data_IF_277575055338
#
_entry.id   IF_277575055338
#
_cell.length_a   1.000
_cell.length_b   1.000
_cell.length_c   1.000
_cell.angle_alpha   90.00
_cell.angle_beta   90.00
_cell.angle_gamma   90.00
#
_symmetry.space_group_name_H-M   'P 1'
#
loop_
_entity.id
_entity.type
_entity.pdbx_description
1 polymer ?
#
# COMPACT_ATOMS: atom_id res chain seq x y z
N UNK A 1 -13.63 12.46 21.09
CA UNK A 1 -13.91 12.30 22.38
C UNK A 1 -14.56 11.15 22.84
N UNK A 2 -15.81 10.38 22.09
CA UNK A 2 -16.18 9.21 22.19
C UNK A 2 -15.36 7.84 21.93
N UNK A 3 -14.24 8.47 21.09
CA UNK A 3 -13.12 7.10 20.41
C UNK A 3 -11.78 7.25 21.45
N UNK A 4 -11.97 8.18 22.57
CA UNK A 4 -10.98 8.39 23.70
C UNK A 4 -11.23 7.75 24.81
N UNK A 5 -12.86 7.80 24.85
CA UNK A 5 -13.72 6.95 26.01
C UNK A 5 -13.52 5.42 25.59
N UNK A 6 -13.86 4.91 24.73
CA UNK A 6 -13.66 3.78 24.26
C UNK A 6 -12.86 3.27 24.06
N UNK A 7 -11.38 3.65 24.15
CA UNK A 7 -10.12 3.12 24.31
C UNK A 7 -9.57 3.05 25.84
N UNK A 8 -9.82 4.28 26.54
CA UNK A 8 -9.57 4.26 28.07
C UNK A 8 -10.42 3.03 28.71
N UNK A 9 -11.85 2.70 28.04
CA UNK A 9 -12.68 1.66 28.62
C UNK A 9 -12.20 0.17 28.45
N UNK A 10 -11.90 0.22 27.16
CA UNK A 10 -10.69 -0.90 26.68
C UNK A 10 -9.79 -1.64 27.22
N UNK A 11 -8.71 -0.17 28.10
CA UNK A 11 -7.36 -0.30 28.67
C UNK A 11 -7.77 -0.65 30.25
N UNK A 12 -8.77 -0.09 30.57
CA UNK A 12 -8.81 -0.57 31.58
C UNK A 12 -9.83 -2.05 32.25
N UNK A 13 -10.24 -2.86 31.44
CA UNK A 13 -10.54 -4.47 30.80
C UNK A 13 -9.37 -5.18 30.71
N UNK A 14 -8.08 -4.61 30.17
CA UNK A 14 -6.65 -5.50 30.43
C UNK A 14 -6.09 -5.80 31.70
N UNK A 15 -5.86 -6.76 32.06
CA UNK A 15 -4.90 -6.94 33.21
C UNK A 15 -3.48 -6.57 32.71
N UNK A 16 -3.11 -5.84 34.15
CA UNK A 16 -1.85 -5.85 33.92
C UNK A 16 -0.91 -6.71 34.17
N UNK A 17 0.22 -7.04 33.17
CA UNK A 17 0.93 -7.99 33.11
C UNK A 17 2.62 -7.32 33.92
N UNK A 18 3.10 -7.20 34.79
CA UNK A 18 4.37 -6.52 34.85
C UNK A 18 5.52 -6.91 33.78
N UNK A 19 5.16 -7.84 33.10
CA UNK A 19 6.01 -8.53 32.07
C UNK A 19 6.17 -7.45 30.98
N UNK A 20 5.10 -6.54 30.81
CA UNK A 20 5.35 -5.64 30.03
C UNK A 20 5.62 -4.30 29.98
N UNK A 21 6.81 -4.11 31.24
CA UNK A 21 7.14 -2.86 31.63
C UNK A 21 8.31 -3.17 32.18
N UNK A 22 8.80 -4.82 33.24
CA UNK A 22 9.86 -4.85 33.70
C UNK A 22 11.12 -5.03 33.45
N UNK A 23 10.74 -4.92 31.74
CA UNK A 23 12.15 -5.06 31.09
C UNK A 23 12.77 -3.52 30.81
N UNK A 24 11.68 -2.61 31.05
CA UNK A 24 12.20 -1.27 30.67
C UNK A 24 13.23 -0.49 31.47
N UNK A 25 13.24 -1.12 32.67
CA UNK A 25 14.59 -0.10 33.52
C UNK A 25 15.74 -1.15 33.34
N UNK A 26 15.95 -2.40 32.39
CA UNK A 26 17.25 -2.73 32.19
C UNK A 26 17.63 -2.52 30.67
N UNK A 27 16.34 -1.50 29.99
CA UNK A 27 17.19 -0.79 28.75
C UNK A 27 17.92 0.18 29.21
N UNK A 28 18.32 0.66 30.01
CA UNK A 28 19.38 1.71 30.54
C UNK A 28 20.81 0.92 30.39
N UNK A 29 21.34 -0.33 30.75
CA UNK A 29 22.38 -1.06 30.21
C UNK A 29 22.51 -1.20 28.95
N UNK A 30 21.16 -1.17 27.70
CA UNK A 30 21.56 -1.41 26.48
C UNK A 30 22.33 -0.28 25.55
N UNK A 31 23.03 0.63 26.45
CA UNK A 31 23.60 2.34 25.97
C UNK A 31 24.25 1.50 24.33
N UNK A 32 24.01 1.52 23.72
CA UNK A 32 25.26 1.29 22.65
C UNK A 32 26.37 2.56 22.17
N UNK A 33 27.81 1.60 22.33
CA UNK A 33 29.22 2.38 22.31
C UNK A 33 29.69 2.10 21.04
N UNK A 34 30.14 2.92 20.58
CA UNK A 34 31.59 2.54 19.50
C UNK A 34 32.94 1.83 20.40
N UNK A 35 33.66 1.59 18.93
CA UNK A 35 34.81 0.75 19.09
C UNK A 35 35.58 1.86 19.66
N UNK A 36 36.90 2.02 20.66
CA UNK A 36 37.69 3.35 21.01
C UNK A 36 38.85 3.18 19.85
N UNK A 37 38.78 2.41 18.69
CA UNK A 37 39.91 2.88 17.88
C UNK A 37 39.40 1.82 16.46
N UNK A 38 39.57 2.71 15.29
CA UNK A 38 39.31 1.96 14.41
C UNK A 38 39.84 0.80 14.50
N UNK A 39 39.30 -0.38 13.13
CA UNK A 39 39.74 -1.52 12.84
C UNK A 39 40.93 -1.46 12.14
N UNK A 40 41.24 -0.69 11.04
CA UNK A 40 42.15 -0.41 10.40
C UNK A 40 43.45 0.21 10.86
N UNK A 41 44.87 0.09 10.53
CA UNK A 41 45.29 1.29 11.40
C UNK A 41 46.04 2.30 10.29
N UNK A 42 45.45 1.91 9.13
CA UNK A 42 46.08 2.63 7.98
C UNK A 42 45.15 2.90 6.92
N UNK A 43 44.78 3.55 6.19
CA UNK A 43 43.92 3.93 5.34
C UNK A 43 43.87 2.81 4.12
N UNK A 44 42.99 1.72 4.27
CA UNK A 44 42.80 0.64 3.07
C UNK A 44 42.81 0.97 1.68
N UNK A 45 43.06 0.77 0.26
CA UNK A 45 42.91 1.01 -0.84
C UNK A 45 41.20 0.68 -1.42
N UNK A 46 40.75 1.92 -1.60
CA UNK A 46 39.76 1.35 -1.70
C UNK A 46 38.28 0.93 -3.06
N UNK A 47 37.91 -0.32 -2.94
CA UNK A 47 37.50 -1.40 -3.85
C UNK A 47 36.75 -0.52 -5.07
N UNK A 48 36.50 -1.17 -6.15
CA UNK A 48 35.85 -0.20 -7.22
C UNK A 48 34.44 -0.53 -6.36
N UNK A 49 34.13 0.70 -7.24
CA UNK A 49 32.40 0.79 -6.28
C UNK A 49 32.84 1.63 -5.28
N UNK A 50 33.40 1.54 -4.56
CA UNK A 50 33.46 2.67 -3.07
C UNK A 50 32.78 3.80 -3.11
N UNK A 51 33.13 4.53 -4.16
CA UNK A 51 32.59 6.18 -4.01
C UNK A 51 31.31 6.07 -4.14
N UNK A 52 30.67 5.09 -5.32
CA UNK A 52 29.34 5.25 -5.37
C UNK A 52 28.57 4.42 -4.28
N UNK A 53 29.08 3.71 -3.47
CA UNK A 53 28.75 3.27 -2.41
C UNK A 53 28.57 4.27 -1.24
N UNK A 54 29.60 5.02 -1.25
CA UNK A 54 29.67 5.83 0.11
C UNK A 54 29.02 7.19 -0.45
N UNK A 55 28.54 7.55 -1.58
CA UNK A 55 27.52 8.32 -2.00
C UNK A 55 26.02 8.19 -1.54
N UNK A 56 25.87 7.09 -1.87
CA UNK A 56 24.00 6.45 -1.19
C UNK A 56 24.25 5.69 0.37
N UNK A 57 25.23 4.85 0.69
CA UNK A 57 25.18 4.19 1.85
C UNK A 57 25.58 4.58 3.04
N UNK A 58 26.49 6.13 3.06
CA UNK A 58 27.76 6.08 4.22
C UNK A 58 26.65 8.10 4.74
N UNK A 59 26.55 8.02 5.70
CA UNK A 59 25.75 9.11 6.09
C UNK A 59 26.81 9.34 7.17
N UNK A 60 27.10 11.11 7.83
CA UNK A 60 28.31 11.24 8.43
C UNK A 60 26.92 11.57 9.89
N UNK A 61 27.35 11.21 11.14
CA UNK A 61 26.55 10.55 12.75
C UNK A 61 27.43 12.03 13.44
N UNK A 62 26.63 12.72 13.98
CA UNK A 62 26.86 13.86 14.82
C UNK A 62 27.69 14.06 15.44
N UNK A 63 28.53 12.12 16.14
CA UNK A 63 29.76 12.60 16.45
C UNK A 63 30.90 12.49 15.37
N UNK A 64 31.80 13.26 16.08
CA UNK A 64 33.23 12.89 14.61
C UNK A 64 33.99 11.96 14.79
N UNK A 65 34.10 11.85 13.61
CA UNK A 65 35.41 10.20 13.41
C UNK A 65 34.51 9.39 12.89
N UNK A 66 33.08 9.67 13.50
CA UNK A 66 32.31 8.43 12.84
C UNK A 66 31.10 8.57 11.73
N UNK A 67 30.71 7.53 11.19
CA UNK A 67 29.51 7.44 9.76
C UNK A 67 28.14 6.53 10.62
N UNK A 68 28.02 6.30 9.64
CA UNK A 68 26.68 5.26 9.41
C UNK A 68 26.15 4.84 8.25
N UNK A 69 26.95 3.26 8.10
CA UNK A 69 26.71 2.70 6.99
C UNK A 69 25.09 1.73 6.62
N UNK A 70 25.10 2.11 5.30
CA UNK A 70 23.06 1.39 5.06
C UNK A 70 24.26 0.05 4.48
N UNK A 71 23.98 -1.08 4.75
CA UNK A 71 23.94 -2.64 4.16
C UNK A 71 22.45 -2.54 3.23
N UNK A 72 22.75 -2.19 1.86
CA UNK A 72 21.33 -2.69 0.91
C UNK A 72 20.75 -3.91 0.84
N UNK A 73 19.97 -4.26 1.03
CA UNK A 73 19.07 -5.78 1.04
C UNK A 73 18.19 -5.36 -0.19
N UNK A 74 18.03 -6.24 -1.00
CA UNK A 74 17.09 -6.22 -2.47
C UNK A 74 16.16 -7.02 -2.14
N UNK A 75 14.86 -6.58 -1.92
CA UNK A 75 13.84 -7.14 -1.28
C UNK A 75 14.02 -7.40 -0.04
N UNK A 76 14.51 -6.76 1.12
CA UNK A 76 14.85 -6.98 2.12
C UNK A 76 15.41 -8.66 2.19
N UNK A 77 15.82 -9.53 0.87
CA UNK A 77 16.43 -10.45 1.27
C UNK A 77 17.77 -10.91 1.67
N UNK A 78 18.36 -11.52 2.57
CA UNK A 78 19.46 -11.95 3.18
C UNK A 78 19.88 -13.41 3.53
N UNK A 79 20.92 -14.28 3.09
CA UNK A 79 21.17 -15.42 3.00
C UNK A 79 21.40 -15.89 4.81
N UNK A 80 20.55 -16.77 5.11
CA UNK A 80 21.45 -17.22 6.38
C UNK A 80 23.23 -17.40 6.49
N UNK A 81 24.00 -17.44 5.50
CA UNK A 81 25.21 -17.36 5.46
C UNK A 81 25.78 -16.23 5.01
N UNK A 82 25.21 -14.92 4.73
CA UNK A 82 25.25 -13.15 4.42
C UNK A 82 25.39 -13.15 5.93
N UNK A 83 24.08 -13.59 6.43
CA UNK A 83 23.40 -12.93 7.84
C UNK A 83 24.29 -13.53 8.80
N UNK A 84 25.35 -14.69 9.03
CA UNK A 84 26.54 -15.15 9.80
C UNK A 84 27.39 -14.21 9.67
N UNK A 85 28.25 -13.73 8.38
CA UNK A 85 29.26 -13.32 8.33
C UNK A 85 28.92 -11.70 8.62
N UNK A 86 27.60 -11.07 8.00
CA UNK A 86 27.56 -9.47 8.40
C UNK A 86 27.85 -9.87 9.91
N UNK A 87 27.63 -10.40 10.85
CA UNK A 87 27.11 -10.44 12.21
C UNK A 87 29.17 -10.72 12.29
N UNK A 88 29.89 -11.51 11.75
CA UNK A 88 31.48 -11.38 12.26
C UNK A 88 31.73 -9.48 11.88
N UNK A 89 31.33 -9.35 10.43
CA UNK A 89 31.77 -7.76 10.23
C UNK A 89 31.20 -6.84 11.01
N UNK A 90 30.43 -7.25 11.51
CA UNK A 90 29.30 -5.80 12.67
C UNK A 90 29.98 -5.82 13.64
N UNK A 91 31.11 -7.69 14.38
CA UNK A 91 31.64 -7.51 15.85
C UNK A 91 33.27 -6.97 15.40
N UNK A 92 33.84 -7.09 14.54
CA UNK A 92 34.79 -6.07 14.13
C UNK A 92 34.86 -4.76 13.65
N UNK A 93 33.84 -4.33 13.35
CA UNK A 93 34.06 -2.59 12.75
C UNK A 93 32.39 -1.82 14.07
N UNK A 94 31.76 -2.82 14.48
CA UNK A 94 30.97 -1.98 15.34
C UNK A 94 30.53 -2.91 16.20
N UNK A 95 31.39 -3.12 16.74
CA UNK A 95 31.25 -4.23 18.19
C UNK A 95 30.34 -5.19 18.00
N UNK A 96 29.08 -5.16 17.57
CA UNK A 96 27.93 -6.65 17.81
C UNK A 96 26.36 -5.82 17.36
N UNK A 97 26.57 -4.51 16.86
CA UNK A 97 24.77 -4.10 16.93
C UNK A 97 24.72 -3.84 15.33
N UNK A 98 23.58 -3.93 15.42
CA UNK A 98 22.65 -3.80 13.80
C UNK A 98 21.60 -2.88 13.85
N UNK A 99 20.97 -2.18 12.89
CA UNK A 99 19.73 -2.01 12.88
C UNK A 99 18.95 -2.08 11.65
N UNK A 100 17.80 -1.92 11.65
CA UNK A 100 16.93 -2.42 10.28
C UNK A 100 16.36 -0.89 10.67
N UNK A 101 15.42 -0.52 8.89
CA UNK A 101 15.52 0.58 8.35
C UNK A 101 14.13 0.10 8.08
N UNK A 102 13.25 1.08 7.44
CA UNK A 102 11.74 1.26 7.30
C UNK A 102 11.63 0.52 5.91
N UNK A 103 12.87 0.74 5.16
CA UNK A 103 13.87 0.34 3.65
C UNK A 103 13.65 -0.94 3.34
N UNK A 104 13.63 -1.87 4.40
CA UNK A 104 14.15 -2.87 4.60
C UNK A 104 15.78 -3.41 4.48
N UNK A 105 16.36 -2.11 4.30
CA UNK A 105 18.20 -2.59 5.07
C UNK A 105 18.47 -2.55 6.03
N UNK A 106 19.47 -2.96 6.00
CA UNK A 106 20.64 -2.96 7.67
C UNK A 106 20.89 -1.68 7.76
N UNK A 107 21.09 -0.99 9.02
CA UNK A 107 22.23 0.36 9.46
C UNK A 107 22.98 -0.31 10.35
N UNK A 108 23.99 0.26 9.91
CA UNK A 108 25.78 0.34 10.80
C UNK A 108 25.86 1.58 11.28
N UNK A 109 25.72 1.52 12.55
CA UNK A 109 26.42 3.02 13.42
C UNK A 109 27.66 2.89 13.62
N UNK A 110 28.57 4.09 14.45
CA UNK A 110 29.84 3.67 15.13
C UNK A 110 30.38 2.90 13.70
N UNK A 111 30.72 3.49 12.97
CA UNK A 111 31.71 3.00 11.76
C UNK A 111 32.70 3.81 11.97
N UNK A 112 34.03 3.75 12.13
CA UNK A 112 35.01 4.44 11.85
C UNK A 112 35.25 5.52 10.35
N UNK A 113 35.38 6.43 10.58
CA UNK A 113 35.53 6.74 8.98
C UNK A 113 36.66 6.08 8.22
N UNK A 114 37.99 5.92 8.97
CA UNK A 114 39.13 5.59 8.17
C UNK A 114 38.95 3.84 8.14
N UNK A 115 37.35 3.17 8.81
CA UNK A 115 36.77 1.46 8.26
C UNK A 115 36.05 1.76 7.02
N UNK A 116 36.09 2.76 6.50
CA UNK A 116 34.67 2.81 5.54
C UNK A 116 35.21 2.12 4.26
N UNK A 117 36.55 2.12 4.32
CA UNK A 117 37.19 1.58 2.57
C UNK A 117 37.45 -0.10 3.31
N UNK A 118 37.72 -0.16 4.41
CA UNK A 118 37.64 -1.75 4.60
C UNK A 118 36.46 -2.58 4.97
N UNK A 119 35.39 -1.76 5.44
CA UNK A 119 34.08 -2.22 5.85
C UNK A 119 33.49 -2.21 4.18
N UNK A 120 33.62 -1.99 3.23
CA UNK A 120 33.23 -1.95 1.75
C UNK A 120 33.50 -2.88 1.49
N UNK A 121 34.58 -2.92 1.12
CA UNK A 121 35.44 -4.47 0.49
C UNK A 121 34.84 -5.71 1.41
N UNK A 122 35.03 -5.78 2.82
CA UNK A 122 34.07 -6.93 3.52
C UNK A 122 32.90 -7.32 3.30
N UNK A 123 32.54 -6.34 2.90
CA UNK A 123 30.80 -6.58 2.45
C UNK A 123 30.84 -6.73 1.21
N UNK A 124 31.29 -6.18 -0.17
CA UNK A 124 31.51 -6.58 -1.41
C UNK A 124 32.23 -8.42 -1.05
N UNK A 125 32.99 -8.63 -0.84
CA UNK A 125 32.78 -10.44 -0.67
C UNK A 125 31.96 -11.32 -0.09
N UNK A 126 30.86 -10.46 0.31
CA UNK A 126 29.75 -11.11 0.82
C UNK A 126 28.69 -11.02 0.04
N UNK A 127 29.04 -10.02 -0.90
CA UNK A 127 28.04 -9.36 -2.15
C UNK A 127 26.70 -9.06 -1.51
N UNK A 128 27.40 -7.88 -0.24
CA UNK A 128 26.14 -6.88 0.31
C UNK A 128 26.44 -5.40 0.53
N UNK A 129 27.92 -5.29 -0.35
CA UNK A 129 28.55 -3.93 -0.93
C UNK A 129 27.80 -3.22 -2.31
N UNK A 130 26.70 -3.88 -2.45
CA UNK A 130 25.92 -2.68 -3.73
C UNK A 130 25.49 -1.10 -2.90
N UNK A 131 25.58 -0.67 -3.85
CA UNK A 131 25.24 1.12 -3.82
C UNK A 131 23.57 1.35 -3.88
N UNK A 132 23.37 2.28 -3.75
CA UNK A 132 22.20 2.39 -3.78
C UNK A 132 20.68 2.70 -2.91
N UNK A 133 21.60 2.45 -1.17
CA UNK A 133 20.39 2.69 -0.26
C UNK A 133 19.56 3.98 -0.30
N UNK A 134 18.49 4.32 0.64
CA UNK A 134 18.15 5.43 0.27
C UNK A 134 17.81 6.02 -1.03
N UNK A 135 17.91 5.52 -2.37
CA UNK A 135 17.06 6.05 -3.40
C UNK A 135 16.19 5.84 -4.37
N UNK A 136 15.85 5.73 -5.22
CA UNK A 136 15.05 5.44 -6.06
C UNK A 136 14.93 3.78 -6.36
N UNK A 137 16.25 3.30 -6.56
CA UNK A 137 16.08 1.90 -6.86
C UNK A 137 15.88 1.23 -5.69
N UNK A 138 16.14 1.80 -4.02
CA UNK A 138 15.16 0.86 -3.39
C UNK A 138 14.09 0.66 -2.77
N UNK A 139 13.50 -0.03 -3.93
CA UNK A 139 11.95 -0.32 -3.96
C UNK A 139 11.56 -1.00 -2.92
N UNK A 140 11.02 -0.67 -1.69
CA UNK A 140 10.43 -1.59 -0.72
C UNK A 140 9.23 -2.43 -1.21
N UNK A 141 9.60 -3.84 -1.21
CA UNK A 141 8.00 -4.24 -0.99
C UNK A 141 7.42 -5.59 0.01
N UNK A 142 6.22 -5.47 0.09
CA UNK A 142 5.41 -6.62 1.17
C UNK A 142 5.82 -7.79 0.25
N UNK A 143 6.04 -8.89 0.72
CA UNK A 143 5.37 -10.54 0.45
C UNK A 143 4.56 -10.70 -0.42
N UNK A 144 3.51 -10.12 -0.76
CA UNK A 144 2.71 -10.30 -1.75
C UNK A 144 2.06 -11.24 -1.90
N UNK A 145 1.74 -11.66 -3.45
CA UNK A 145 1.38 -13.49 -3.93
C UNK A 145 2.40 -14.01 -3.54
N UNK A 146 3.37 -13.56 -3.37
CA UNK A 146 5.26 -14.90 -3.46
C UNK A 146 4.74 -15.74 -1.72
N UNK A 147 4.34 -15.07 -0.52
CA UNK A 147 4.29 -15.62 0.00
C UNK A 147 2.68 -15.06 1.41
N UNK A 148 2.16 -13.96 1.01
CA UNK A 148 1.12 -13.76 2.00
C UNK A 148 -0.27 -13.95 1.51
N UNK A 149 -0.94 -14.25 2.33
CA UNK A 149 -2.20 -15.21 2.22
C UNK A 149 -3.39 -13.79 1.58
N UNK A 150 -2.99 -12.29 2.12
CA UNK A 150 -3.76 -11.40 1.74
C UNK A 150 -2.84 -10.88 0.54
N UNK A 151 -1.99 -11.43 -0.25
CA UNK A 151 -1.55 -10.86 -1.25
C UNK A 151 -2.40 -11.07 -2.35
N UNK A 152 -3.04 -10.10 -3.37
CA UNK A 152 -3.69 -9.64 -4.47
C UNK A 152 -2.30 -9.75 -5.74
N UNK A 153 -1.83 -9.11 -5.20
CA UNK A 153 -0.92 -9.13 -6.82
C UNK A 153 0.43 -9.14 -6.37
N UNK A 154 1.95 -9.68 -6.72
CA UNK A 154 3.06 -10.18 -6.45
C UNK A 154 3.92 -8.49 -6.37
N UNK A 155 4.19 -8.52 -5.32
CA UNK A 155 4.66 -7.05 -4.88
C UNK A 155 6.10 -7.20 -5.05
N UNK A 156 6.86 -8.54 -4.60
CA UNK A 156 7.92 -8.61 -4.87
C UNK A 156 8.47 -8.57 -6.38
N UNK A 157 7.84 -9.34 -7.08
CA UNK A 157 8.38 -9.62 -8.77
C UNK A 157 8.16 -8.03 -9.37
N UNK A 158 6.79 -7.46 -8.84
CA UNK A 158 7.19 -5.94 -9.46
C UNK A 158 8.37 -5.33 -8.90
N UNK A 159 8.62 -4.92 -7.48
CA UNK A 159 9.81 -4.16 -6.81
C UNK A 159 10.90 -4.68 -7.98
N UNK A 160 11.43 -5.79 -8.28
CA UNK A 160 12.22 -6.76 -8.65
C UNK A 160 12.45 -6.14 -10.38
N UNK A 161 11.66 -5.96 -11.17
CA UNK A 161 11.08 -5.41 -12.30
C UNK A 161 11.62 -3.65 -12.36
N UNK A 162 10.91 -3.72 -11.13
CA UNK A 162 11.35 -1.90 -11.50
C UNK A 162 12.60 -1.37 -10.53
N UNK A 163 13.13 -2.29 -9.79
CA UNK A 163 15.02 -2.36 -9.84
C UNK A 163 15.68 -2.52 -10.42
N UNK A 164 15.39 -3.13 -11.47
CA UNK A 164 15.92 -3.97 -12.08
C UNK A 164 16.10 -2.29 -13.39
N UNK A 165 14.96 -2.20 -13.61
CA UNK A 165 14.58 -1.37 -14.54
C UNK A 165 15.07 -0.13 -14.33
N UNK A 166 15.08 0.22 -13.39
CA UNK A 166 15.73 1.87 -12.73
C UNK A 166 17.36 1.79 -12.60
N UNK A 167 17.65 0.74 -12.02
CA UNK A 167 19.48 0.36 -11.85
C UNK A 167 20.01 0.48 -13.55
N UNK A 168 19.26 -0.15 -14.62
CA UNK A 168 19.90 -0.17 -15.71
C UNK A 168 19.96 1.58 -16.24
N UNK A 169 19.14 2.42 -15.68
CA UNK A 169 19.04 3.95 -16.02
C UNK A 169 19.65 5.16 -15.04
N UNK A 170 20.51 3.75 -13.38
CA UNK A 170 21.09 4.91 -13.00
C UNK A 170 22.19 5.71 -12.94
N UNK A 171 22.80 5.57 -13.93
CA UNK A 171 23.78 6.65 -14.35
C UNK A 171 23.30 7.74 -15.05
N UNK A 172 22.11 7.73 -15.75
CA UNK A 172 21.19 8.84 -16.06
C UNK A 172 20.32 9.97 -15.40
N UNK A 173 20.39 9.50 -14.09
CA UNK A 173 18.98 10.10 -13.33
C UNK A 173 19.64 11.71 -13.04
N UNK A 174 18.45 13.02 -13.14
CA UNK A 174 18.70 14.08 -12.27
C UNK A 174 18.73 13.87 -10.53
N UNK A 175 19.76 14.45 -10.05
CA UNK A 175 19.70 14.17 -8.59
C UNK A 175 17.89 15.00 -7.76
N UNK A 176 17.64 15.55 -8.94
CA UNK A 176 15.91 15.68 -8.45
C UNK A 176 15.30 14.49 -8.37
N UNK A 177 15.76 13.11 -8.69
CA UNK A 177 14.46 12.20 -8.41
C UNK A 177 15.63 10.88 -7.86
N UNK A 178 16.91 10.87 -7.62
CA UNK A 178 17.25 10.14 -6.71
C UNK A 178 16.80 9.43 -5.35
N UNK A 179 16.36 10.56 -4.86
CA UNK A 179 15.52 10.54 -3.57
C UNK A 179 14.32 10.27 -3.09
N UNK A 180 13.58 10.02 -4.58
CA UNK A 180 12.04 9.49 -4.79
C UNK A 180 12.16 8.09 -4.04
N UNK A 181 10.99 7.67 -3.39
CA UNK A 181 10.95 6.39 -2.77
C UNK A 181 9.66 5.63 -3.66
N UNK A 182 9.68 4.51 -4.11
CA UNK A 182 8.99 3.49 -4.65
C UNK A 182 8.48 2.68 -3.34
N UNK A 183 7.48 2.32 -3.21
CA UNK A 183 6.97 1.46 -1.93
C UNK A 183 5.92 0.70 -2.97
N UNK A 184 5.55 -0.76 -2.89
CA UNK A 184 4.89 -1.60 -3.58
C UNK A 184 4.27 -2.38 -2.02
N UNK A 185 2.95 -2.78 -1.97
CA UNK A 185 2.37 -3.48 -1.50
C UNK A 185 1.65 -4.67 -2.51
N UNK A 186 1.74 -5.69 -2.23
CA UNK A 186 0.81 -7.12 -3.04
C UNK A 186 -0.86 -6.72 -2.92
N UNK A 187 -1.02 -6.26 -1.64
CA UNK A 187 -2.46 -5.44 -0.89
C UNK A 187 -2.72 -4.09 -0.31
N UNK A 188 -3.66 -3.88 -0.39
CA UNK A 188 -4.38 -2.69 0.44
C UNK A 188 -3.74 -2.55 1.92
N UNK A 189 -3.21 -3.69 2.73
CA UNK A 189 -3.13 -3.39 3.92
C UNK A 189 -1.43 -2.39 4.08
N UNK A 190 -1.29 -2.11 3.07
CA UNK A 190 0.29 -1.45 3.54
C UNK A 190 1.49 -1.72 4.50
N UNK A 191 1.50 -3.10 4.47
CA UNK A 191 2.62 -3.14 4.92
C UNK A 191 3.84 -2.85 4.28
N UNK A 192 4.04 -2.54 3.05
CA UNK A 192 4.88 -1.96 2.16
C UNK A 192 5.07 -0.06 2.67
N UNK A 193 3.65 -0.01 3.34
CA UNK A 193 3.48 2.05 3.55
C UNK A 193 3.81 2.37 2.04
N UNK A 194 3.17 2.17 1.19
CA UNK A 194 3.12 2.66 -0.30
C UNK A 194 2.37 3.97 -0.03
N UNK A 195 1.18 4.05 0.49
CA UNK A 195 0.54 5.41 0.85
C UNK A 195 1.64 6.57 1.53
N UNK A 196 2.75 6.25 1.99
CA UNK A 196 3.89 7.55 2.54
C UNK A 196 4.72 7.85 1.51
N UNK A 197 4.55 6.94 0.07
CA UNK A 197 5.81 6.81 -0.76
C UNK A 197 5.70 8.16 -1.85
N UNK A 198 5.91 8.98 -2.41
CA UNK A 198 5.91 9.67 -3.54
C UNK A 198 5.63 8.58 -4.67
N UNK A 199 5.77 7.56 -5.16
CA UNK A 199 5.24 6.76 -6.23
C UNK A 199 4.91 5.12 -5.06
N UNK A 200 3.71 5.01 -5.08
CA UNK A 200 3.17 4.11 -4.35
C UNK A 200 2.45 3.31 -5.17
N UNK A 201 2.28 2.08 -4.61
CA UNK A 201 1.82 0.89 -5.48
C UNK A 201 1.01 0.06 -4.69
N UNK A 202 -0.30 -0.63 -4.35
CA UNK A 202 -1.16 -1.84 -4.12
C UNK A 202 -1.84 -2.54 -4.43
N UNK A 203 -1.57 -4.22 -4.98
CA UNK A 203 -2.49 -5.01 -5.68
C UNK A 203 -3.86 -4.85 -5.95
N UNK A 204 -4.65 -4.86 -6.72
CA UNK A 204 -5.84 -5.24 -7.04
C UNK A 204 -6.38 -6.08 -8.16
N UNK A 205 -6.86 -7.00 -7.62
CA UNK A 205 -7.58 -7.60 -9.34
C UNK A 205 -8.91 -7.37 -9.66
N UNK A 206 -8.62 -7.02 -11.28
CA UNK A 206 -10.02 -6.84 -12.08
C UNK A 206 -10.27 -7.82 -13.05
N UNK A 207 -11.99 -7.79 -13.43
CA UNK A 207 -12.52 -9.07 -14.27
C UNK A 207 -12.68 -8.11 -15.57
N UNK A 208 -11.79 -8.70 -16.51
CA UNK A 208 -11.75 -8.33 -17.98
C UNK A 208 -12.18 -9.57 -18.98
N UNK A 209 -13.41 -9.23 -19.82
CA UNK A 209 -13.69 -9.93 -20.43
C UNK A 209 -13.58 -11.55 -20.18
N UNK A 210 -14.21 -11.82 -18.58
CA UNK A 210 -14.14 -12.89 -17.74
C UNK A 210 -12.89 -13.57 -17.40
N UNK A 211 -11.78 -12.77 -17.43
CA UNK A 211 -10.54 -13.23 -16.96
C UNK A 211 -10.69 -12.10 -15.83
N UNK A 212 -9.62 -12.63 -15.10
CA UNK A 212 -9.12 -12.04 -13.94
C UNK A 212 -7.95 -11.26 -14.30
N UNK A 213 -7.87 -9.71 -14.13
CA UNK A 213 -6.11 -9.33 -14.01
C UNK A 213 -5.54 -9.12 -12.88
N UNK A 214 -4.28 -9.03 -12.79
CA UNK A 214 -3.16 -8.37 -11.90
C UNK A 214 -2.91 -6.92 -12.43
N UNK A 215 -3.67 -6.17 -11.65
CA UNK A 215 -3.26 -4.57 -11.17
C UNK A 215 -2.74 -4.14 -10.20
N UNK A 216 -2.55 -2.94 -10.53
CA UNK A 216 -1.64 -1.86 -8.76
C UNK A 216 -2.43 -0.93 -9.23
N UNK A 217 -2.93 -0.38 -8.18
CA UNK A 217 -3.52 1.05 -7.55
C UNK A 217 -2.40 1.90 -7.63
N UNK A 218 -2.08 2.81 -8.49
CA UNK A 218 -1.24 3.97 -8.52
C UNK A 218 -1.30 4.48 -7.19
N UNK A 219 -0.93 5.30 -6.33
CA UNK A 219 -0.52 6.67 -5.39
C UNK A 219 0.48 7.28 -5.71
N UNK A 220 0.39 8.92 -5.89
CA UNK A 220 1.26 9.41 -6.19
C UNK A 220 1.15 10.53 -4.86
N UNK A 221 2.84 11.46 -4.82
CA UNK A 221 2.63 12.40 -4.05
C UNK A 221 2.72 12.40 -2.11
N UNK A 222 2.71 10.95 -2.11
CA UNK A 222 3.17 11.00 -0.62
C UNK A 222 4.10 11.72 0.17
N UNK A 223 3.89 11.93 1.21
CA UNK A 223 4.91 13.07 1.90
C UNK A 223 5.41 12.11 2.93
N UNK A 224 6.27 11.28 3.52
CA UNK A 224 6.80 10.64 4.60
C UNK A 224 7.36 12.12 5.90
N UNK A 225 8.24 12.74 5.05
CA UNK A 225 8.65 14.39 5.89
C UNK A 225 7.48 14.96 6.71
N UNK A 226 8.23 15.87 7.33
CA UNK A 226 7.40 16.74 8.17
C UNK A 226 5.87 15.91 8.95
N UNK A 227 6.28 14.48 9.32
CA UNK A 227 5.40 13.82 10.58
C UNK A 227 4.26 13.18 9.19
N UNK A 228 4.55 13.03 8.60
CA UNK A 228 3.62 11.92 7.06
C UNK A 228 2.58 13.40 6.54
N UNK A 229 3.37 14.32 6.24
CA UNK A 229 2.33 15.53 5.93
C UNK A 229 0.96 15.31 4.97
N UNK A 230 1.47 14.28 4.06
CA UNK A 230 0.65 13.79 3.23
C UNK A 230 0.41 12.27 2.40
N UNK A 231 -1.00 11.70 2.24
CA UNK A 231 -0.84 10.37 2.26
C UNK A 231 -1.22 9.87 0.20
N UNK A 232 -0.67 9.59 -0.27
CA UNK A 232 -0.50 9.64 -1.68
C UNK A 232 -1.81 9.58 -1.87
N UNK A 233 -2.19 10.13 -3.31
CA UNK A 233 -3.37 9.99 -4.18
C UNK A 233 -3.44 8.92 -4.31
N UNK A 234 -4.54 8.84 -5.04
CA UNK A 234 -5.21 7.08 -6.10
C UNK A 234 -5.66 7.83 -7.31
N UNK A 235 -5.37 7.27 -8.40
CA UNK A 235 -4.97 7.78 -9.46
C UNK A 235 -5.84 7.15 -10.20
N UNK A 236 -5.48 6.11 -10.07
CA UNK A 236 -6.21 4.87 -10.74
C UNK A 236 -5.49 3.29 -10.65
N UNK A 237 -5.89 2.31 -11.51
CA UNK A 237 -5.58 0.96 -11.52
C UNK A 237 -4.94 0.78 -12.84
N UNK A 238 -3.72 0.78 -12.85
CA UNK A 238 -2.66 0.12 -13.94
C UNK A 238 -2.81 -1.43 -14.44
N UNK A 239 -2.73 -2.02 -14.98
CA UNK A 239 -2.25 -3.71 -15.25
C UNK A 239 -0.85 -3.38 -15.16
N UNK A 240 -0.72 -4.49 -14.05
CA UNK A 240 0.91 -4.96 -13.81
C UNK A 240 1.99 -4.72 -14.36
N UNK A 241 1.79 -5.27 -15.49
CA UNK A 241 2.63 -5.14 -16.51
C UNK A 241 3.04 -3.79 -17.33
N UNK A 242 2.34 -3.04 -17.31
CA UNK A 242 2.41 -0.98 -17.57
C UNK A 242 2.91 -0.26 -16.59
N UNK A 243 2.64 -0.79 -15.35
CA UNK A 243 3.63 -0.45 -13.91
C UNK A 243 4.82 0.47 -14.45
N UNK A 244 6.02 -0.62 -14.87
CA UNK A 244 7.20 0.30 -15.02
C UNK A 244 6.86 0.99 -16.19
N UNK A 245 6.30 1.33 -17.22
CA UNK A 245 6.39 2.21 -18.58
C UNK A 245 5.41 3.17 -17.18
N UNK A 246 4.29 2.91 -16.53
CA UNK A 246 3.83 4.27 -15.71
C UNK A 246 5.43 5.00 -15.03
N UNK A 247 5.94 4.45 -14.65
CA UNK A 247 7.08 5.10 -13.85
C UNK A 247 7.98 5.62 -14.81
N UNK A 248 8.44 5.70 -15.86
CA UNK A 248 8.96 5.86 -16.83
C UNK A 248 8.19 7.47 -17.03
N UNK A 249 6.79 6.83 -17.51
CA UNK A 249 6.21 8.67 -17.85
C UNK A 249 6.06 9.20 -16.98
N UNK A 250 5.71 8.66 -15.35
CA UNK A 250 5.61 10.03 -14.45
C UNK A 250 7.23 10.71 -14.33
N UNK A 251 8.46 10.17 -14.13
CA UNK A 251 9.37 10.67 -13.90
C UNK A 251 9.91 11.44 -15.29
N UNK A 252 9.55 10.80 -16.56
CA UNK A 252 10.08 12.19 -17.93
C UNK A 252 8.85 13.16 -17.93
N UNK A 253 8.24 13.30 -17.06
CA UNK A 253 7.09 14.51 -17.47
C UNK A 253 7.60 14.81 -16.23
N UNK A 254 7.89 14.65 -14.90
CA UNK A 254 8.45 15.44 -13.94
C UNK A 254 9.55 16.16 -14.19
N UNK A 255 10.48 15.54 -15.03
CA UNK A 255 11.74 15.96 -15.34
C UNK A 255 12.11 17.05 -16.10
N UNK A 256 10.77 16.87 -17.18
CA UNK A 256 10.74 18.08 -18.27
C UNK A 256 9.96 19.20 -17.68
N UNK A 257 9.25 19.02 -16.78
CA UNK A 257 8.07 20.40 -16.12
C UNK A 257 8.48 20.44 -14.66
N UNK A 258 9.28 20.45 -14.28
CA UNK A 258 9.54 20.71 -12.71
C UNK A 258 9.81 21.58 -12.98
N UNK A 259 9.55 22.90 -11.96
CA UNK A 259 9.99 24.29 -11.85
C UNK A 259 11.20 24.31 -10.54
N UNK A 260 12.16 24.79 -11.35
CA UNK A 260 13.29 25.31 -9.78
C UNK A 260 13.50 23.92 -9.40
N UNK A 261 13.32 23.99 -7.80
CA UNK A 261 13.23 23.09 -6.83
C UNK A 261 12.38 22.23 -6.54
N UNK A 262 11.50 22.02 -7.34
CA UNK A 262 10.34 21.03 -7.09
C UNK A 262 9.98 19.93 -6.62
N UNK A 263 9.88 19.36 -5.99
CA UNK A 263 10.05 17.72 -5.53
C UNK A 263 8.91 17.25 -6.25
N UNK A 264 8.93 16.23 -6.66
CA UNK A 264 7.98 14.69 -6.80
C UNK A 264 6.67 15.39 -6.52
N UNK A 265 6.48 15.37 -5.52
CA UNK A 265 5.00 15.35 -4.58
C UNK A 265 4.21 16.78 -4.96
N UNK A 266 5.28 17.87 -4.66
CA UNK A 266 4.92 19.27 -5.04
C UNK A 266 4.26 19.68 -6.17
N UNK A 267 4.77 18.51 -7.57
CA UNK A 267 4.69 18.48 -8.66
C UNK A 267 3.69 17.63 -9.13
N UNK A 268 2.91 16.21 -8.06
CA UNK A 268 1.89 16.10 -8.47
C UNK A 268 0.55 16.75 -8.00
N UNK A 269 1.37 17.68 -6.84
CA UNK A 269 0.00 18.65 -6.52
C UNK A 269 -0.27 19.90 -7.51
N UNK A 270 0.90 20.55 -8.18
CA UNK A 270 0.54 21.20 -8.71
C UNK A 270 -0.25 20.76 -10.10
N UNK A 271 0.50 19.72 -10.74
CA UNK A 271 -0.56 19.60 -11.88
C UNK A 271 -1.76 18.72 -11.71
N UNK A 272 -2.11 18.25 -10.64
CA UNK A 272 -3.47 17.70 -9.76
C UNK A 272 -3.61 16.47 -10.70
N UNK A 273 -4.84 15.56 -10.16
CA UNK A 273 -5.22 14.18 -9.81
C UNK A 273 -5.86 13.71 -11.84
N UNK A 274 -6.21 15.01 -12.33
CA UNK A 274 -6.94 15.15 -13.42
C UNK A 274 -5.84 15.28 -14.53
N UNK A 275 -4.44 15.87 -14.67
CA UNK A 275 -3.94 15.81 -15.42
C UNK A 275 -2.76 14.46 -15.80
N UNK A 276 -2.56 13.89 -14.20
CA UNK A 276 -1.73 12.56 -14.19
C UNK A 276 -2.84 11.50 -14.64
N UNK A 277 -4.39 11.60 -14.02
CA UNK A 277 -4.72 10.87 -14.40
C UNK A 277 -5.56 10.36 -16.30
N UNK A 278 -4.85 11.78 -16.86
CA UNK A 278 -5.14 11.63 -17.91
C UNK A 278 -4.07 11.17 -19.31
N UNK A 279 -2.90 11.26 -18.38
CA UNK A 279 -1.30 10.89 -18.65
C UNK A 279 -1.21 9.48 -19.01
N UNK A 280 -1.93 9.30 -18.11
CA UNK A 280 -2.12 7.30 -17.98
C UNK A 280 -3.01 6.96 -17.79
N UNK A 281 -3.99 7.24 -18.77
CA UNK A 281 -5.56 6.71 -19.52
C UNK A 281 -5.71 5.66 -20.24
N UNK A 282 -4.10 5.86 -21.35
CA UNK A 282 -3.74 4.61 -22.10
C UNK A 282 -3.14 3.61 -21.91
N UNK A 283 -2.13 3.34 -20.44
CA UNK A 283 -1.84 2.75 -19.57
C UNK A 283 -2.51 1.85 -18.69
N UNK A 284 -3.88 2.41 -18.59
CA UNK A 284 -4.60 1.49 -17.81
C UNK A 284 -5.81 0.63 -18.84
N UNK A 285 -5.22 0.58 -20.41
CA UNK A 285 -6.05 -0.83 -20.64
C UNK A 285 -5.26 -1.83 -21.10
N UNK A 286 -6.20 -2.92 -20.54
CA UNK A 286 -5.77 -4.30 -20.91
C UNK A 286 -6.04 -4.82 -22.28
N UNK A 287 -4.60 -5.25 -23.13
CA UNK A 287 -5.17 -5.79 -24.67
C UNK A 287 -5.98 -7.67 -24.18
N UNK A 288 -6.98 -7.86 -25.28
CA UNK A 288 -7.33 -8.74 -24.99
C UNK A 288 -6.63 -10.02 -24.90
N UNK A 289 -6.51 -11.15 -23.98
CA UNK A 289 -6.48 -12.37 -23.53
C UNK A 289 -5.71 -12.78 -24.94
N UNK A 290 -6.17 -13.26 -25.76
CA UNK A 290 -5.97 -13.46 -27.51
C UNK A 290 -4.36 -12.88 -27.88
N UNK A 291 -4.15 -11.54 -27.89
CA UNK A 291 -3.43 -10.75 -28.20
C UNK A 291 -2.20 -10.47 -27.27
N UNK A 292 -2.54 -10.57 -26.07
CA UNK A 292 -1.40 -10.19 -24.89
C UNK A 292 -1.87 -11.18 -23.83
N UNK A 293 -1.68 -12.50 -23.43
CA UNK A 293 -1.67 -13.70 -22.17
C UNK A 293 -0.70 -12.92 -21.30
N UNK A 294 -0.22 -12.38 -21.69
CA UNK A 294 0.87 -11.94 -20.22
C UNK A 294 0.87 -10.95 -19.27
N UNK A 295 -0.50 -9.99 -20.01
CA UNK A 295 -1.72 -9.00 -18.90
C UNK A 295 -1.57 -9.97 -17.89
N UNK A 296 -2.33 -11.35 -18.30
CA UNK A 296 -2.93 -11.77 -17.28
C UNK A 296 -2.37 -13.02 -16.51
N UNK A 297 -0.85 -12.94 -16.54
CA UNK A 297 0.07 -13.44 -15.45
C UNK A 297 0.87 -12.18 -14.36
N UNK A 298 0.73 -13.08 -13.12
CA UNK A 298 2.00 -12.13 -11.88
C UNK A 298 3.06 -11.94 -12.70
N UNK A 299 3.86 -11.44 -12.02
CA UNK A 299 5.89 -11.02 -12.35
C UNK A 299 6.34 -12.61 -11.62
N UNK A 300 5.99 -13.23 -10.56
CA UNK A 300 6.29 -14.49 -9.90
C UNK A 300 5.82 -15.75 -10.49
N UNK A 301 4.59 -15.50 -11.01
CA UNK A 301 3.50 -17.00 -11.27
C UNK A 301 3.59 -16.94 -12.92
N UNK A 302 4.04 -17.69 -13.73
CA UNK A 302 3.40 -17.88 -15.05
C UNK A 302 1.99 -18.48 -15.25
N UNK A 303 1.21 -18.46 -14.40
CA UNK A 303 -0.12 -19.46 -14.08
C UNK A 303 -0.87 -18.44 -14.18
N UNK A 304 -2.33 -18.58 -14.83
CA UNK A 304 -3.27 -17.34 -15.28
C UNK A 304 -3.40 -17.06 -13.58
N UNK A 305 -3.84 -15.68 -13.94
CA UNK A 305 -3.92 -15.45 -12.05
C UNK A 305 -5.42 -15.61 -11.81
N UNK A 306 -5.18 -15.63 -11.00
CA UNK A 306 -6.83 -15.90 -10.20
C UNK A 306 -6.59 -15.32 -8.62
N UNK A 307 -7.76 -15.06 -7.62
CA UNK A 307 -7.67 -14.26 -6.32
C UNK A 307 -7.76 -15.64 -5.34
N UNK A 308 -8.62 -16.78 -6.25
CA UNK A 308 -8.75 -18.09 -5.45
C UNK A 308 -7.55 -18.79 -4.55
N UNK A 309 -6.24 -18.90 -5.33
CA UNK A 309 -5.50 -19.85 -4.66
C UNK A 309 -4.84 -19.34 -3.63
N UNK A 310 -5.58 -18.73 -2.71
CA UNK A 310 -5.02 -17.72 -1.16
C UNK A 310 -4.82 -19.52 -0.62
N UNK A 311 -3.36 -19.24 -0.75
CA UNK A 311 -2.85 -20.81 0.47
C UNK A 311 -2.73 -20.71 1.65
N UNK A 312 -2.52 -21.64 2.47
CA UNK A 312 -1.79 -21.04 3.85
C UNK A 312 -0.48 -20.05 4.09
N UNK A 313 -0.64 -18.72 3.74
CA UNK A 313 0.00 -17.95 4.10
C UNK A 313 0.91 -17.93 5.07
N UNK A 314 1.54 -16.79 5.49
CA UNK A 314 2.74 -16.25 7.00
C UNK A 314 2.06 -15.20 7.26
N UNK A 315 1.16 -14.59 6.85
CA UNK A 315 0.40 -12.97 7.12
C UNK A 315 -0.33 -13.01 8.71
N UNK A 316 0.13 -12.14 9.51
CA UNK A 316 -0.60 -12.16 10.60
C UNK A 316 -1.75 -11.19 10.60
N UNK A 317 -1.72 -10.49 9.11
CA UNK A 317 -2.31 -8.84 9.26
C UNK A 317 -4.06 -9.20 9.02
N UNK A 318 -4.60 -8.42 9.83
CA UNK A 318 -6.28 -8.44 10.04
C UNK A 318 -6.83 -8.31 8.56
N UNK A 319 -7.60 -8.73 8.08
CA UNK A 319 -7.99 -8.79 6.66
C UNK A 319 -8.73 -7.51 6.80
N UNK A 320 -8.13 -6.36 6.02
CA UNK A 320 -8.98 -5.12 5.69
C UNK A 320 -10.27 -5.20 4.69
N UNK A 321 -11.63 -4.79 4.91
CA UNK A 321 -12.60 -5.75 4.43
C UNK A 321 -12.87 -5.66 2.66
N UNK A 322 -13.18 -5.94 2.20
CA UNK A 322 -13.97 -6.08 0.86
C UNK A 322 -14.93 -4.64 0.39
N UNK A 323 -15.47 -4.24 1.55
CA UNK A 323 -15.94 -3.47 1.85
C UNK A 323 -15.46 -1.66 1.38
N UNK A 324 -14.64 -1.77 2.49
CA UNK A 324 -13.74 -0.53 1.98
C UNK A 324 -12.96 -0.36 0.82
N UNK A 325 -12.63 -1.32 -0.01
CA UNK A 325 -11.80 -1.22 -1.40
C UNK A 325 -13.44 -0.82 -2.31
N UNK A 326 -14.51 -1.63 -2.30
CA UNK A 326 -15.68 -0.82 -2.85
C UNK A 326 -16.11 0.59 -2.94
N UNK A 327 -15.93 0.99 -1.32
CA UNK A 327 -16.21 2.13 -1.05
C UNK A 327 -15.19 3.12 -1.80
N UNK A 328 -14.03 3.27 -1.44
CA UNK A 328 -12.64 3.56 -2.18
C UNK A 328 -12.62 3.19 -3.80
N UNK A 329 -13.01 2.37 -4.23
CA UNK A 329 -13.33 2.74 -6.04
C UNK A 329 -14.56 3.47 -6.31
N UNK A 330 -15.58 3.31 -5.34
CA UNK A 330 -16.72 4.08 -5.58
C UNK A 330 -16.38 5.69 -5.54
N UNK A 331 -16.11 6.15 -4.45
CA UNK A 331 -15.04 7.32 -4.66
C UNK A 331 -14.16 7.75 -5.62
N UNK A 332 -13.36 7.05 -6.18
CA UNK A 332 -13.07 7.37 -7.24
C UNK A 332 -13.74 7.10 -8.60
N UNK A 333 -14.61 6.78 -8.64
CA UNK A 333 -15.97 6.71 -9.57
C UNK A 333 -16.50 8.07 -9.87
N UNK A 334 -17.11 8.22 -8.78
CA UNK A 334 -17.68 9.63 -8.15
C UNK A 334 -16.94 11.08 -8.47
N UNK A 335 -16.17 11.02 -8.31
CA UNK A 335 -14.75 12.39 -8.52
C UNK A 335 -14.73 12.24 -10.27
N UNK A 336 -14.37 10.81 -11.24
CA UNK A 336 -14.39 10.81 -12.31
C UNK A 336 -15.86 11.72 -13.18
N UNK A 337 -17.08 10.95 -12.32
CA UNK A 337 -18.25 11.65 -12.47
C UNK A 337 -18.49 13.06 -12.63
N UNK A 338 -17.56 14.39 -11.42
CA UNK A 338 -17.66 15.31 -11.10
C UNK A 338 -16.80 15.79 -12.11
N UNK A 339 -15.83 15.26 -12.96
CA UNK A 339 -14.87 15.92 -14.15
C UNK A 339 -15.79 15.89 -15.12
N UNK A 340 -16.39 14.99 -15.32
CA UNK A 340 -17.15 14.67 -16.62
C UNK A 340 -18.88 15.43 -16.50
N UNK A 341 -19.17 16.15 -15.53
CA UNK A 341 -19.98 16.95 -14.78
C UNK A 341 -19.19 18.36 -15.29
N UNK A 342 -18.19 19.02 -14.80
CA UNK A 342 -17.10 19.95 -15.15
C UNK A 342 -17.18 19.88 -17.04
N UNK A 343 -17.24 18.85 -17.68
CA UNK A 343 -17.05 19.12 -18.97
C UNK A 343 -17.99 18.94 -19.64
N UNK A 344 -19.13 19.66 -18.95
CA UNK A 344 -20.89 19.73 -19.56
C UNK A 344 -20.79 18.44 -20.30
N UNK A 345 -20.84 17.10 -19.73
CA UNK A 345 -21.20 15.70 -20.60
C UNK A 345 -21.59 15.39 -19.64
N UNK A 346 -23.24 15.25 -19.05
CA UNK A 346 -24.22 15.72 -18.56
C UNK A 346 -24.36 13.73 -18.89
N UNK A 347 -24.65 13.28 -19.87
CA UNK A 347 -25.09 11.81 -19.80
C UNK A 347 -24.30 10.90 -19.03
N UNK A 348 -22.84 11.28 -19.31
CA UNK A 348 -21.91 10.77 -18.72
C UNK A 348 -21.37 10.52 -17.42
N UNK A 349 -21.46 12.22 -17.13
CA UNK A 349 -21.42 12.60 -15.62
C UNK A 349 -22.32 11.32 -14.76
N UNK A 350 -23.83 11.41 -14.96
CA UNK A 350 -25.08 10.52 -14.51
C UNK A 350 -24.43 9.14 -14.57
N UNK A 351 -24.88 8.54 -15.35
CA UNK A 351 -24.40 7.21 -16.07
C UNK A 351 -23.19 6.69 -14.86
N UNK A 352 -21.78 7.52 -14.91
CA UNK A 352 -20.68 6.98 -13.65
C UNK A 352 -20.77 7.49 -11.91
N UNK A 353 -21.57 8.13 -12.26
CA UNK A 353 -22.27 8.53 -10.90
C UNK A 353 -22.80 7.42 -10.31
N UNK A 354 -24.24 6.79 -11.29
CA UNK A 354 -24.59 5.16 -11.06
C UNK A 354 -23.81 4.47 -10.89
N UNK A 355 -22.47 4.52 -11.49
CA UNK A 355 -21.73 3.55 -11.77
C UNK A 355 -21.06 2.97 -10.34
N UNK A 356 -20.66 4.34 -9.49
CA UNK A 356 -20.14 4.29 -8.17
C UNK A 356 -20.86 4.28 -7.42
N UNK A 357 -22.30 4.28 -7.27
CA UNK A 357 -23.31 3.91 -6.35
C UNK A 357 -23.12 2.30 -6.37
N UNK A 358 -23.22 1.53 -7.60
CA UNK A 358 -23.17 0.40 -7.84
C UNK A 358 -22.11 -0.76 -7.28
N UNK A 359 -20.81 0.19 -7.65
CA UNK A 359 -19.47 -0.53 -7.34
C UNK A 359 -19.54 0.06 -5.24
N UNK A 360 -19.80 0.80 -4.58
CA UNK A 360 -20.01 1.12 -3.01
C UNK A 360 -21.10 -0.15 -3.02
N UNK A 361 -22.17 -0.33 -3.40
CA UNK A 361 -23.08 -1.33 -2.86
C UNK A 361 -22.81 -2.82 -3.11
N UNK A 362 -22.15 -3.13 -4.02
CA UNK A 362 -21.34 -4.44 -4.24
C UNK A 362 -20.60 -4.43 -3.38
N UNK A 363 -19.41 -3.72 -2.74
CA UNK A 363 -18.52 -3.68 -2.10
C UNK A 363 -18.94 -4.22 -0.77
N UNK A 364 -20.14 -3.66 -0.08
CA UNK A 364 -20.78 -3.89 1.16
C UNK A 364 -21.39 -5.29 0.77
N UNK A 365 -21.91 -5.89 0.03
CA UNK A 365 -22.34 -7.31 -0.53
C UNK A 365 -21.51 -8.27 -0.14
N UNK A 366 -19.98 -8.30 -0.68
CA UNK A 366 -18.88 -8.56 -0.29
C UNK A 366 -18.35 -8.91 0.56
N UNK A 367 -19.04 -8.84 1.66
CA UNK A 367 -19.20 -9.10 3.29
C UNK A 367 -19.79 -9.90 3.75
N UNK A 368 -20.63 -10.34 2.73
CA UNK A 368 -21.80 -11.47 2.98
C UNK A 368 -21.53 -12.64 1.73
N UNK A 369 -21.20 -12.04 0.68
CA UNK A 369 -21.46 -12.90 -0.26
C UNK A 369 -20.32 -12.18 -1.54
N UNK A 370 -19.11 -13.20 -1.24
CA UNK A 370 -17.74 -13.02 -1.88
C UNK A 370 -17.46 -12.80 -3.11
N UNK A 371 -18.47 -13.77 -3.75
CA UNK A 371 -17.85 -14.13 -4.94
C UNK A 371 -19.46 -13.56 -5.84
N UNK A 372 -20.56 -12.31 -5.76
CA UNK A 372 -20.96 -12.08 -6.41
C UNK A 372 -20.47 -11.41 -7.76
N UNK A 373 -21.19 -11.76 -8.85
CA UNK A 373 -20.91 -10.83 -10.46
C UNK A 373 -21.03 -9.36 -10.51
N UNK A 374 -20.35 -8.60 -11.36
CA UNK A 374 -20.51 -7.66 -11.77
C UNK A 374 -21.59 -7.60 -12.29
N UNK A 375 -22.21 -7.75 -12.01
CA UNK A 375 -24.00 -7.43 -13.17
C UNK A 375 -24.97 -6.57 -12.10
N UNK A 376 -25.49 -5.11 -12.97
CA UNK A 376 -26.01 -4.19 -11.84
C UNK A 376 -27.71 -4.34 -11.50
N UNK A 377 -28.07 -5.82 -12.32
CA UNK A 377 -29.50 -6.24 -11.49
C UNK A 377 -29.18 -7.02 -10.52
N UNK A 378 -28.44 -8.24 -10.57
CA UNK A 378 -27.47 -8.93 -9.29
C UNK A 378 -27.81 -8.40 -8.11
N UNK A 379 -26.72 -6.90 -8.71
CA UNK A 379 -26.12 -5.87 -7.44
C UNK A 379 -27.35 -5.15 -6.52
N UNK A 380 -28.28 -4.63 -7.48
CA UNK A 380 -29.39 -4.43 -6.78
C UNK A 380 -30.49 -5.48 -6.05
N UNK A 381 -30.08 -6.33 -6.58
CA UNK A 381 -31.37 -7.31 -6.13
C UNK A 381 -30.80 -7.59 -4.82
N UNK A 382 -29.42 -8.21 -4.36
CA UNK A 382 -28.70 -8.41 -3.29
C UNK A 382 -28.51 -7.43 -2.31
N UNK A 383 -28.37 -6.22 -2.51
CA UNK A 383 -28.21 -4.63 -2.18
C UNK A 383 -29.81 -4.46 -1.47
N UNK A 384 -30.56 -4.84 -1.85
CA UNK A 384 -32.13 -4.63 -1.56
C UNK A 384 -32.24 -5.61 -0.51
N UNK A 385 -31.82 -7.21 -0.73
CA UNK A 385 -32.48 -8.33 0.38
C UNK A 385 -31.34 -8.02 1.80
N UNK A 386 -30.22 -7.58 1.37
CA UNK A 386 -29.27 -7.71 2.54
C UNK A 386 -29.09 -6.39 3.38
N UNK A 387 -29.56 -5.48 2.18
CA UNK A 387 -29.17 -3.85 3.15
C UNK A 387 -30.37 -2.85 3.45
N UNK A 388 -31.40 -2.83 2.63
CA UNK A 388 -32.25 -2.20 2.29
C UNK A 388 -33.76 -3.15 3.03
N UNK A 389 -33.99 -4.09 2.99
CA UNK A 389 -34.91 -4.67 3.84
C UNK A 389 -34.89 -4.86 5.57
N UNK A 390 -33.47 -5.40 5.34
CA UNK A 390 -33.13 -5.71 6.98
C UNK A 390 -32.70 -4.24 7.39
N UNK A 391 -32.61 -2.85 6.82
CA UNK A 391 -32.66 -1.71 7.25
C UNK A 391 -30.86 -1.36 7.26
N UNK A 392 -30.40 -2.33 7.51
CA UNK A 392 -28.62 -1.58 7.78
C UNK A 392 -28.07 -0.79 7.19
N UNK A 393 -28.46 -0.40 6.00
CA UNK A 393 -28.11 0.77 5.22
C UNK A 393 -28.65 1.96 5.90
N UNK A 394 -30.25 1.86 6.62
CA UNK A 394 -30.68 3.22 6.80
C UNK A 394 -30.03 4.26 7.49
N UNK A 395 -30.00 5.44 7.03
CA UNK A 395 -29.62 6.70 8.45
C UNK A 395 -29.88 6.66 9.56
N UNK A 396 -29.52 7.26 10.84
CA UNK A 396 -30.36 7.38 11.87
C UNK A 396 -31.45 8.91 11.80
N UNK A 397 -31.11 9.44 10.80
CA UNK A 397 -32.28 10.76 10.95
C UNK A 397 -32.69 10.53 9.60
N UNK A 398 -31.82 10.27 8.08
CA UNK A 398 -32.67 10.29 7.27
C UNK A 398 -33.44 9.20 6.78
N UNK A 399 -33.44 7.75 7.31
CA UNK A 399 -33.91 6.39 7.25
C UNK A 399 -33.25 5.71 5.83
N UNK A 400 -34.58 5.54 4.89
CA UNK A 400 -34.30 5.04 3.88
C UNK A 400 -33.72 5.75 2.58
N UNK A 401 -33.16 7.21 2.73
CA UNK A 401 -33.47 8.74 1.80
C UNK A 401 -32.30 8.39 0.58
N UNK A 402 -30.76 7.59 1.47
CA UNK A 402 -29.80 7.62 0.78
C UNK A 402 -29.79 6.44 -0.28
N UNK A 403 -30.58 4.95 0.47
CA UNK A 403 -30.55 4.10 -0.27
C UNK A 403 -31.26 4.06 -1.37
N UNK A 404 -32.11 5.08 -1.27
CA UNK A 404 -33.27 5.33 -2.44
C UNK A 404 -32.22 6.02 -3.71
N UNK A 405 -31.54 6.68 -3.61
CA UNK A 405 -30.61 7.50 -4.70
C UNK A 405 -29.98 6.20 -5.78
N UNK A 406 -29.92 5.32 -5.14
CA UNK A 406 -29.54 4.30 -5.84
C UNK A 406 -30.46 3.28 -6.60
N UNK A 407 -31.66 3.06 -6.38
CA UNK A 407 -32.46 2.73 -7.13
C UNK A 407 -33.25 3.49 -7.85
N UNK A 408 -33.68 5.12 -8.00
CA UNK A 408 -34.24 5.69 -8.79
C UNK A 408 -32.59 6.37 -9.69
N UNK A 409 -31.76 6.69 -9.48
CA UNK A 409 -30.66 6.42 -10.43
C UNK A 409 -30.44 5.22 -11.59
N UNK A 410 -30.70 3.63 -11.08
CA UNK A 410 -31.22 3.12 -11.56
C UNK A 410 -32.67 2.77 -12.72
N UNK A 411 -33.58 3.41 -12.12
CA UNK A 411 -34.84 3.49 -12.89
C UNK A 411 -34.68 4.54 -13.87
N UNK A 412 -34.25 5.48 -13.60
CA UNK A 412 -34.21 6.55 -14.42
C UNK A 412 -33.08 6.58 -15.37
N UNK A 413 -32.45 5.79 -15.61
CA UNK A 413 -30.83 5.43 -16.25
C UNK A 413 -31.02 5.69 -18.08
N UNK A 414 -32.43 5.41 -18.36
CA UNK A 414 -32.34 5.39 -19.84
C UNK A 414 -32.81 6.51 -20.52
N UNK A 415 -33.15 7.59 -19.08
CA UNK A 415 -33.32 9.44 -19.69
C UNK A 415 -32.46 10.15 -19.69
N UNK A 416 -32.66 11.13 -20.63
CA UNK A 416 -31.62 12.07 -21.25
C UNK A 416 -31.49 12.66 -20.09
N UNK A 417 -30.61 13.30 -19.15
CA UNK A 417 -30.50 14.00 -18.20
C UNK A 417 -29.74 15.35 -18.44
N UNK A 418 -30.66 16.39 -17.83
CA UNK A 418 -30.36 17.40 -17.95
C UNK A 418 -29.08 17.56 -16.96
N UNK A 419 -28.31 19.09 -17.19
CA UNK A 419 -26.85 19.70 -15.93
C UNK A 419 -27.44 19.47 -15.13
N UNK A 420 -28.42 19.88 -14.84
CA UNK A 420 -28.87 19.84 -12.91
C UNK A 420 -28.99 18.75 -12.51
N UNK A 421 -29.65 17.62 -13.37
CA UNK A 421 -30.30 15.87 -12.96
C UNK A 421 -28.63 15.63 -13.10
N UNK A 422 -28.17 16.04 -14.00
CA UNK A 422 -26.74 15.14 -13.73
C UNK A 422 -25.69 15.65 -12.81
N UNK A 423 -26.20 16.80 -12.09
CA UNK A 423 -25.69 17.33 -10.84
C UNK A 423 -26.10 17.02 -9.73
N UNK A 424 -27.51 16.66 -9.64
CA UNK A 424 -28.27 15.84 -8.44
C UNK A 424 -27.59 14.76 -8.89
N UNK A 425 -27.72 13.77 -9.35
CA UNK A 425 -26.80 12.48 -9.39
C UNK A 425 -25.39 12.52 -8.86
N UNK A 426 -24.80 13.12 -8.91
CA UNK A 426 -23.43 13.14 -8.61
C UNK A 426 -23.30 13.38 -7.27
N UNK A 427 -24.14 14.38 -6.79
CA UNK A 427 -24.35 14.57 -5.33
C UNK A 427 -25.01 13.29 -4.71
N UNK A 428 -25.69 12.95 -4.87
CA UNK A 428 -26.58 11.83 -4.24
C UNK A 428 -25.78 10.77 -4.15
N UNK A 429 -24.74 9.94 -5.18
CA UNK A 429 -24.28 9.45 -5.41
C UNK A 429 -22.29 9.41 -4.31
N UNK A 430 -22.23 10.72 -4.12
CA UNK A 430 -21.21 10.66 -2.71
C UNK A 430 -22.00 10.60 -1.52
N UNK A 431 -23.49 10.94 -1.62
CA UNK A 431 -23.82 10.98 -0.18
C UNK A 431 -24.25 9.21 -0.09
N UNK A 432 -24.70 8.47 -1.20
CA UNK A 432 -24.49 7.36 -1.11
C UNK A 432 -23.07 6.11 -0.68
N UNK A 433 -22.11 7.21 -0.71
CA UNK A 433 -20.91 6.38 -0.78
C UNK A 433 -20.46 6.81 0.75
N UNK A 434 -20.99 7.96 1.32
CA UNK A 434 -20.61 8.42 2.32
C UNK A 434 -21.82 7.71 3.76
N UNK A 435 -23.27 7.16 3.40
CA UNK A 435 -23.98 6.09 3.85
C UNK A 435 -23.45 4.95 3.72
N UNK A 436 -22.75 4.33 2.94
CA UNK A 436 -21.98 2.98 2.57
C UNK A 436 -21.12 3.32 3.70
N UNK A 437 -19.79 3.93 4.03
CA UNK A 437 -19.16 3.96 5.31
C UNK A 437 -19.13 3.85 6.62
N UNK A 438 -20.66 4.40 6.76
CA UNK A 438 -21.40 4.55 8.16
C UNK A 438 -22.10 2.98 7.86
N UNK A 439 -22.97 2.47 7.33
CA UNK A 439 -23.06 1.23 7.24
C UNK A 439 -21.84 0.19 7.50
N UNK A 440 -20.93 0.22 6.63
CA UNK A 440 -19.91 -0.66 6.65
C UNK A 440 -19.08 -0.53 8.14
N UNK A 441 -19.08 0.63 8.96
CA UNK A 441 -18.53 0.89 10.02
C UNK A 441 -19.23 0.34 11.19
N UNK A 442 -20.85 0.32 10.92
CA UNK A 442 -21.82 0.14 12.27
C UNK A 442 -21.85 -1.83 12.18
N UNK A 443 -21.29 -2.21 10.89
CA UNK A 443 -21.33 -3.72 10.80
C UNK A 443 -20.30 -4.45 11.17
N UNK A 444 -18.63 -3.72 11.10
CA UNK A 444 -17.79 -3.90 12.01
C UNK A 444 -17.96 -4.21 13.43
N UNK A 445 -18.68 -3.00 14.01
CA UNK A 445 -18.90 -2.98 15.63
C UNK A 445 -19.62 -4.09 16.16
N UNK A 446 -21.03 -4.58 15.39
CA UNK A 446 -21.92 -4.89 15.67
C UNK A 446 -21.09 -6.85 15.67
N UNK A 447 -20.08 -6.96 14.38
CA UNK A 447 -19.51 -8.14 14.53
C UNK A 447 -18.43 -8.62 16.12
N UNK A 448 -17.53 -7.23 16.52
CA UNK A 448 -16.93 -7.38 17.29
C UNK A 448 -18.01 -7.47 18.51
N UNK A 449 -19.46 -6.70 18.98
CA UNK A 449 -20.04 -7.05 20.15
C UNK A 449 -20.46 -8.47 20.04
N UNK A 450 -20.47 -9.11 19.20
CA UNK A 450 -21.06 -10.74 19.00
C UNK A 450 -20.26 -11.48 19.43
N UNK A 451 -18.90 -11.54 19.21
CA UNK A 451 -17.33 -12.07 19.59
C UNK A 451 -17.14 -12.10 20.84
N UNK A 452 -17.84 -11.21 21.62
CA UNK A 452 -17.47 -10.70 23.11
C UNK A 452 -18.17 -11.37 23.88
N UNK A 453 -19.61 -12.00 23.11
CA UNK A 453 -20.49 -12.88 24.42
C UNK A 453 -19.80 -13.98 24.19
N UNK A 454 -19.99 -14.62 25.68
CA UNK A 454 -19.22 -16.07 26.03
C UNK A 454 -20.38 -16.95 25.60
N UNK A 455 -19.61 -18.07 24.98
CA UNK A 455 -21.06 -18.87 24.62
C UNK A 455 -21.85 -19.62 25.54
N UNK A 456 -23.11 -19.44 25.07
CA UNK A 456 -24.33 -20.08 26.55
C UNK A 456 -24.25 -21.09 26.83
N UNK A 457 -23.93 -21.61 28.01
CA UNK A 457 -23.67 -22.97 28.18
C UNK A 457 -25.17 -23.38 28.67
N UNK A 458 -25.31 -24.78 27.38
CA UNK A 458 -26.80 -25.54 27.19
C UNK A 458 -26.42 -26.19 28.65
N UNK A 459 -27.98 -25.61 29.77
CA UNK A 459 -28.29 -26.67 30.91
C UNK A 459 -28.88 -28.06 30.36
N UNK A 460 -27.20 -29.14 29.81
CA UNK A 460 -28.31 -30.74 29.73
C UNK A 460 -28.48 -30.85 31.11
N UNK A 461 -29.97 -31.32 31.32
CA UNK A 461 -30.83 -32.35 31.64
C UNK A 461 -30.48 -33.77 31.88
N UNK A 462 -29.40 -33.76 33.45
CA UNK A 462 -29.54 -35.31 33.81
C UNK A 462 -30.19 -35.20 34.51
N UNK A 463 -31.82 -36.13 34.29
CA UNK A 463 -32.65 -37.11 34.64
C UNK A 463 -32.12 -38.36 34.75
N UNK A 464 -31.17 -38.89 35.62
CA UNK A 464 -30.89 -40.01 35.91
C UNK A 464 -31.35 -40.66 37.04
N UNK A 465 -32.07 -41.34 37.37
CA UNK A 465 -32.45 -42.74 38.27
C UNK A 465 -31.13 -42.91 39.81
N UNK A 466 -31.39 -43.20 40.59
CA UNK A 466 -31.21 -44.05 41.63
C UNK A 466 -32.05 -43.72 42.38
#
# INVERSE_FOLDING_TARGET
>A
DEFRRLVLEEREALQEDPKWTDWIDSTKDAAESPLEKPASTEPVASAQGFENWAKTNVYRQRQPGFAAASVTLPLGDISSYQLRQLATICRRYVKDTIRTTVEQNFLLRWVHELDLAALHRDLVEIALGDPGAQTIVDVTACPGTDTCKLGIASARGLAAVLRQRLAAKNLQYDEAIKDLRIKVSGCFNACGQHHLAEIGFYGVGRTINNYKVPHFRVLLGGRWTENAKAFGLSIGAVPSKRIPETVDRLLDRYLRERQNSEHFSQFVTRIGKKEVKAMLQDLMVVPPHDVDPSFYTDWSDARQFTIGDITAGECAGEVVSLADFGIAAAEDEVFEAQLLLDEGNARRAATKALGSMLTAAQGLIKMQNRDIADDPELILAEFRERFYDTKLFFDPFAGSKFARYLYIAYETRNEEPTSELAHQRVEEAQLFIEAAHACHARMLEGQRKRKRRPPAVDAISTSATL
#
